data_IF_377910759314
#
_entry.id   IF_377910759314
#
_cell.length_a   1.000
_cell.length_b   1.000
_cell.length_c   1.000
_cell.angle_alpha   90.00
_cell.angle_beta   90.00
_cell.angle_gamma   90.00
#
_symmetry.space_group_name_H-M   'P 1'
#
loop_
_entity.id
_entity.type
_entity.pdbx_description
1 polymer ?
#
# COMPACT_ATOMS: atom_id res chain seq x y z
N UNK A 1 3.87 -19.77 33.35
CA UNK A 1 4.29 -19.93 32.46
C UNK A 1 3.59 -19.05 30.97
N UNK A 2 4.13 -17.94 30.88
CA UNK A 2 5.56 -17.38 31.00
C UNK A 2 6.02 -18.72 29.95
N UNK A 3 5.17 -18.84 28.47
CA UNK A 3 5.53 -20.19 27.91
C UNK A 3 5.89 -19.53 26.67
N UNK A 4 5.86 -18.15 25.96
CA UNK A 4 7.25 -18.34 24.96
C UNK A 4 6.81 -18.23 23.81
N UNK A 5 7.43 -16.96 23.09
CA UNK A 5 8.25 -17.00 22.03
C UNK A 5 6.55 -17.28 20.47
N UNK A 6 5.32 -16.51 20.51
CA UNK A 6 4.99 -16.09 19.77
C UNK A 6 5.89 -14.33 19.30
N UNK A 7 7.14 -14.71 19.18
CA UNK A 7 8.12 -14.59 18.15
C UNK A 7 7.25 -13.48 17.57
N UNK A 8 7.13 -11.94 18.29
CA UNK A 8 7.61 -11.20 17.50
C UNK A 8 9.01 -10.89 16.67
N UNK A 9 8.97 -11.80 15.76
CA UNK A 9 9.99 -11.44 14.38
C UNK A 9 9.78 -10.43 13.19
N UNK A 10 8.83 -9.15 14.33
CA UNK A 10 8.94 -7.94 13.62
C UNK A 10 10.72 -7.94 13.46
N UNK A 11 11.17 -8.22 12.00
CA UNK A 11 12.36 -7.75 11.38
C UNK A 11 12.28 -6.57 11.84
N UNK A 12 13.97 -6.79 12.34
CA UNK A 12 14.58 -5.26 13.25
C UNK A 12 14.49 -4.55 12.45
N UNK A 13 14.87 -4.33 11.11
CA UNK A 13 15.24 -3.80 10.05
C UNK A 13 13.39 -2.86 9.65
N UNK A 14 12.69 -3.81 9.80
CA UNK A 14 10.97 -3.17 9.35
C UNK A 14 10.81 -2.14 10.69
N UNK A 15 10.84 -2.47 11.64
CA UNK A 15 10.35 -1.58 13.04
C UNK A 15 11.27 -0.74 12.50
N UNK A 16 12.54 -0.40 12.43
CA UNK A 16 13.43 0.78 12.27
C UNK A 16 13.17 1.60 10.86
N UNK A 17 12.60 1.07 10.01
CA UNK A 17 11.72 1.83 8.83
C UNK A 17 10.95 2.44 9.11
N UNK A 18 9.86 2.19 9.95
CA UNK A 18 8.85 2.28 10.33
C UNK A 18 9.11 3.47 11.16
N UNK A 19 9.98 3.62 12.38
CA UNK A 19 10.45 4.41 13.37
C UNK A 19 11.24 6.07 12.10
N UNK A 20 11.83 5.59 11.31
CA UNK A 20 12.61 6.67 10.55
C UNK A 20 11.41 7.30 9.28
N UNK A 21 10.34 6.46 9.05
CA UNK A 21 9.34 7.61 8.30
C UNK A 21 8.43 8.21 9.49
N UNK A 22 8.31 7.84 10.49
CA UNK A 22 7.66 8.80 11.60
C UNK A 22 8.38 9.97 12.21
N UNK A 23 10.17 9.38 12.31
CA UNK A 23 10.72 10.77 12.45
C UNK A 23 10.52 11.72 11.05
N UNK A 24 10.65 11.25 9.89
CA UNK A 24 10.67 12.05 8.82
C UNK A 24 9.50 12.57 8.77
N UNK A 25 8.09 12.06 8.75
CA UNK A 25 6.96 12.50 8.78
C UNK A 25 6.70 13.74 9.62
N UNK A 26 7.19 13.54 11.33
CA UNK A 26 6.77 14.63 12.18
C UNK A 26 8.26 15.94 11.45
N UNK A 27 9.21 15.72 11.51
CA UNK A 27 10.03 16.50 10.58
C UNK A 27 9.24 17.61 9.28
N UNK A 28 8.64 16.36 8.30
CA UNK A 28 7.96 17.15 7.32
C UNK A 28 6.42 18.29 7.97
N UNK A 29 6.05 17.75 8.93
CA UNK A 29 4.66 18.13 9.23
C UNK A 29 5.53 19.78 10.02
N UNK A 30 6.39 19.54 10.95
CA UNK A 30 7.27 20.57 11.87
C UNK A 30 7.31 21.71 10.53
N UNK A 31 7.83 21.41 9.40
CA UNK A 31 8.26 22.34 8.29
C UNK A 31 7.74 22.81 7.46
N UNK A 32 6.09 22.01 7.62
CA UNK A 32 5.10 22.70 6.55
C UNK A 32 5.86 22.23 4.97
N UNK A 33 6.11 20.63 5.07
CA UNK A 33 6.15 20.34 3.92
C UNK A 33 5.44 19.33 3.30
N UNK A 34 4.15 20.16 2.59
CA UNK A 34 2.87 19.18 2.10
C UNK A 34 3.02 18.02 1.47
N UNK A 35 4.11 18.25 0.09
CA UNK A 35 4.38 17.57 -0.55
C UNK A 35 5.24 15.95 0.03
N UNK A 36 6.37 16.31 0.77
CA UNK A 36 7.09 15.15 1.60
C UNK A 36 6.02 14.59 2.53
N UNK A 37 5.35 15.45 3.81
CA UNK A 37 4.21 15.06 4.44
C UNK A 37 2.99 13.18 3.75
N UNK A 38 2.66 13.80 2.34
CA UNK A 38 1.76 13.23 1.60
C UNK A 38 2.34 11.89 1.36
N UNK A 39 4.02 12.21 0.52
CA UNK A 39 4.59 10.88 0.22
C UNK A 39 5.17 9.95 1.39
N UNK A 40 5.59 10.54 2.71
CA UNK A 40 5.91 9.83 3.50
C UNK A 40 4.29 9.19 4.34
N UNK A 41 3.57 9.51 4.29
CA UNK A 41 2.11 9.29 4.45
C UNK A 41 1.69 7.72 3.85
N UNK A 42 1.93 8.22 2.38
CA UNK A 42 2.11 7.01 1.57
C UNK A 42 2.75 6.03 1.79
N UNK A 43 3.96 6.31 2.07
CA UNK A 43 5.32 5.02 1.95
C UNK A 43 4.70 3.82 3.49
N UNK A 44 3.95 4.83 4.39
CA UNK A 44 3.72 4.06 5.70
C UNK A 44 2.61 3.00 5.35
N UNK A 45 1.44 3.72 4.68
CA UNK A 45 0.33 3.03 4.64
C UNK A 45 0.61 2.02 3.75
N UNK A 46 1.73 1.74 2.72
CA UNK A 46 2.49 0.76 1.74
C UNK A 46 3.11 -0.49 2.65
N UNK A 47 4.23 -0.23 3.70
CA UNK A 47 4.18 -0.69 4.66
C UNK A 47 3.34 -1.88 5.20
N UNK A 48 2.43 -0.70 5.85
CA UNK A 48 1.29 -1.84 6.43
C UNK A 48 0.79 -2.88 5.24
N UNK A 49 0.67 -2.41 4.26
CA UNK A 49 0.19 -3.67 3.15
C UNK A 49 1.32 -4.91 3.54
N UNK A 50 2.50 -4.78 2.94
CA UNK A 50 3.68 -5.33 2.60
C UNK A 50 3.07 -6.43 4.36
N UNK A 51 3.40 -5.42 5.28
CA UNK A 51 3.05 -6.40 7.11
C UNK A 51 1.19 -7.08 6.95
N UNK A 52 0.90 -7.10 5.89
CA UNK A 52 -0.47 -7.72 5.71
C UNK A 52 -1.56 -6.96 7.06
N UNK A 53 -1.28 -5.58 7.37
CA UNK A 53 -2.14 -4.89 8.86
C UNK A 53 -3.31 -4.47 7.76
N UNK A 54 -4.04 -4.46 6.61
CA UNK A 54 -4.94 -4.36 5.71
C UNK A 54 -5.88 -3.60 6.27
N UNK A 55 -6.32 -3.75 7.75
CA UNK A 55 -7.11 -2.21 8.39
C UNK A 55 -6.42 -1.08 8.28
N UNK A 56 -5.42 -1.06 9.01
CA UNK A 56 -4.75 0.07 9.35
C UNK A 56 -3.88 0.89 7.59
N UNK A 57 -3.73 -0.29 7.06
CA UNK A 57 -3.38 0.36 5.60
C UNK A 57 -4.82 1.25 4.78
N UNK A 58 -5.75 0.67 5.06
CA UNK A 58 -7.17 0.90 4.38
C UNK A 58 -7.47 2.75 5.15
N UNK A 59 -7.59 2.80 6.58
CA UNK A 59 -7.35 4.15 7.14
C UNK A 59 -6.58 4.61 6.31
N UNK A 60 -5.05 4.91 6.59
CA UNK A 60 -4.11 5.81 5.97
C UNK A 60 -4.59 6.29 4.87
N UNK A 61 -4.75 5.10 3.35
CA UNK A 61 -4.80 5.31 2.68
C UNK A 61 -6.54 6.13 2.41
N UNK A 62 -7.60 5.50 2.90
CA UNK A 62 -8.62 6.94 2.82
C UNK A 62 -8.84 8.38 3.24
N UNK A 63 -7.51 8.28 4.86
CA UNK A 63 -7.16 9.65 5.18
C UNK A 63 -6.28 10.66 3.79
N UNK A 64 -5.33 10.03 2.54
CA UNK A 64 -4.48 10.27 1.80
C UNK A 64 -5.58 10.91 0.54
N UNK A 65 -6.70 9.75 0.19
CA UNK A 65 -7.81 10.70 -0.53
C UNK A 65 -8.69 11.31 -0.44
N UNK A 66 -8.90 11.49 0.83
CA UNK A 66 -9.61 12.36 1.63
C UNK A 66 -8.96 13.83 1.39
N UNK A 67 -7.41 14.21 2.03
CA UNK A 67 -6.43 14.87 1.51
C UNK A 67 -6.22 15.69 0.27
N UNK A 68 -6.34 14.21 -0.82
CA UNK A 68 -6.10 14.63 -2.07
C UNK A 68 -7.01 13.70 -3.07
N UNK A 69 -8.08 14.02 -3.56
CA UNK A 69 -9.15 12.84 -4.17
C UNK A 69 -8.38 12.88 -5.84
N UNK A 70 -7.34 13.97 -6.09
CA UNK A 70 -6.86 13.69 -7.23
C UNK A 70 -5.28 13.26 -7.26
N UNK A 71 -4.62 12.53 -6.12
CA UNK A 71 -3.61 11.69 -5.96
C UNK A 71 -4.02 10.41 -6.97
N UNK A 72 -3.38 9.91 -7.70
CA UNK A 72 -4.01 8.60 -8.36
C UNK A 72 -3.72 7.14 -7.41
N UNK A 73 -2.11 7.43 -6.73
CA UNK A 73 -1.49 6.29 -6.05
C UNK A 73 -1.96 6.10 -4.79
N UNK A 74 -2.68 6.91 -3.68
CA UNK A 74 -3.56 6.25 -2.65
C UNK A 74 -4.98 5.17 -3.19
N UNK A 75 -5.61 5.50 -4.43
CA UNK A 75 -6.57 4.85 -5.22
C UNK A 75 -5.70 3.44 -6.07
N UNK A 76 -4.99 3.53 -6.32
CA UNK A 76 -4.33 2.50 -6.51
C UNK A 76 -3.58 1.33 -5.22
N UNK A 77 -2.94 2.13 -4.52
CA UNK A 77 -2.96 0.99 -3.44
C UNK A 77 -4.30 0.14 -2.53
N UNK A 78 -5.40 1.72 -2.47
CA UNK A 78 -6.43 1.28 -1.82
C UNK A 78 -6.86 0.03 -2.52
N UNK A 79 -7.14 0.33 -4.20
CA UNK A 79 -7.55 -1.14 -4.76
C UNK A 79 -6.51 -2.54 -4.64
N UNK A 80 -5.33 -2.52 -4.31
CA UNK A 80 -4.73 -3.51 -3.82
C UNK A 80 -5.54 -4.09 -2.73
N UNK A 81 -5.05 -3.36 -1.44
CA UNK A 81 -5.93 -3.56 -0.15
C UNK A 81 -7.25 -4.42 -0.27
N UNK A 82 -8.13 -3.83 -1.13
CA UNK A 82 -9.20 -4.44 -1.61
C UNK A 82 -9.31 -6.26 -2.14
N UNK A 83 -8.61 -5.86 -3.22
CA UNK A 83 -8.22 -6.90 -3.49
C UNK A 83 -7.60 -8.09 -3.04
N UNK A 84 -6.94 -7.96 -2.01
CA UNK A 84 -6.19 -9.14 -1.16
C UNK A 84 -7.01 -8.94 -0.06
N UNK A 85 -8.33 -8.45 0.13
CA UNK A 85 -9.65 -9.09 1.18
C UNK A 85 -10.21 -9.27 0.42
N UNK A 86 -10.43 -9.84 -0.76
CA UNK A 86 -11.30 -10.40 -1.66
C UNK A 86 -12.74 -9.45 -1.77
N UNK A 87 -12.43 -7.96 -1.73
CA UNK A 87 -13.02 -7.12 -1.91
C UNK A 87 -13.38 -6.79 -3.19
N UNK A 88 -13.79 -7.32 -4.37
CA UNK A 88 -13.27 -7.40 -6.20
C UNK A 88 -14.40 -6.29 -5.92
N UNK A 89 -15.40 -5.87 -5.52
CA UNK A 89 -16.44 -4.75 -6.38
C UNK A 89 -15.39 -3.10 -5.70
N UNK A 90 -15.14 -3.13 -4.42
CA UNK A 90 -14.68 -1.96 -3.74
C UNK A 90 -13.15 -2.10 -4.67
N UNK A 91 -12.50 -2.33 -5.12
CA UNK A 91 -11.19 -3.03 -4.98
C UNK A 91 -11.44 -2.68 -7.23
N UNK A 92 -12.19 -2.65 -7.57
CA UNK A 92 -12.92 -2.58 -9.47
C UNK A 92 -12.66 -0.94 -9.26
N UNK A 93 -13.31 -0.17 -8.16
CA UNK A 93 -14.00 1.13 -8.00
C UNK A 93 -12.88 1.61 -8.06
N UNK A 94 -11.76 1.68 -6.96
CA UNK A 94 -11.01 2.13 -6.67
C UNK A 94 -9.89 2.42 -8.02
N UNK A 95 -9.42 0.99 -8.86
CA UNK A 95 -9.04 0.51 -9.75
C UNK A 95 -9.52 1.69 -11.12
N UNK A 96 -10.21 1.78 -11.09
CA UNK A 96 -11.32 2.82 -11.89
C UNK A 96 -11.00 4.60 -11.86
N UNK A 97 -11.13 4.64 -11.27
CA UNK A 97 -10.93 6.32 -10.28
C UNK A 97 -8.75 5.84 -10.59
N UNK A 98 -8.87 5.20 -10.52
CA UNK A 98 -6.75 5.42 -10.36
C UNK A 98 -6.68 5.39 -11.96
N UNK A 99 -6.95 4.63 -12.86
CA UNK A 99 -7.05 4.98 -14.56
C UNK A 99 -7.50 6.57 -14.68
N UNK A 100 -8.46 6.84 -14.18
CA UNK A 100 -9.48 8.21 -14.68
C UNK A 100 -7.78 9.20 -14.68
N UNK A 101 -7.28 9.38 -13.85
CA UNK A 101 -6.01 10.10 -12.86
C UNK A 101 -4.63 9.82 -13.38
N UNK A 102 -4.17 8.54 -13.58
CA UNK A 102 -3.08 8.40 -13.92
C UNK A 102 -2.39 8.66 -15.38
N UNK A 103 -1.32 9.99 -15.56
CA UNK A 103 -1.04 10.65 -17.07
C UNK A 103 -0.65 9.18 -17.51
N UNK A 104 -1.08 9.41 -18.77
CA UNK A 104 -0.51 8.68 -20.40
C UNK A 104 0.91 8.50 -19.91
N UNK A 105 1.59 9.55 -20.25
CA UNK A 105 3.35 9.30 -19.85
C UNK A 105 3.63 8.90 -18.07
N UNK A 106 2.80 8.37 -17.44
CA UNK A 106 3.00 7.87 -16.03
C UNK A 106 4.17 6.23 -16.54
N UNK A 107 5.33 6.30 -16.03
CA UNK A 107 6.21 4.71 -15.92
C UNK A 107 5.46 4.18 -15.67
N UNK A 108 5.62 2.67 -16.24
CA UNK A 108 4.78 1.18 -15.62
C UNK A 108 3.32 1.42 -15.85
N UNK A 109 2.61 2.47 -16.11
CA UNK A 109 1.21 2.68 -16.27
C UNK A 109 0.97 1.41 -17.39
N UNK A 110 1.25 0.52 -18.28
CA UNK A 110 0.63 -0.16 -18.73
C UNK A 110 0.94 -1.75 -18.40
N UNK A 111 2.02 -1.53 -17.55
CA UNK A 111 2.63 -2.90 -16.44
C UNK A 111 1.39 -3.35 -15.25
N UNK A 112 1.13 -1.60 -14.97
CA UNK A 112 0.30 -1.50 -13.91
C UNK A 112 -0.88 -2.00 -14.18
N UNK A 113 -1.31 -1.94 -15.11
CA UNK A 113 -2.80 -2.10 -15.79
C UNK A 113 -2.90 -3.79 -15.91
N UNK A 114 -1.61 -4.43 -16.74
CA UNK A 114 -1.93 -5.81 -16.99
C UNK A 114 -1.67 -6.48 -15.91
N UNK A 115 -1.19 -5.86 -14.96
CA UNK A 115 -0.83 -6.83 -13.29
C UNK A 115 -2.54 -6.57 -12.72
N UNK A 116 -3.43 -5.26 -12.49
CA UNK A 116 -4.47 -4.62 -12.34
C UNK A 116 -5.49 -6.10 -13.39
N UNK A 117 -5.42 -6.36 -14.71
CA UNK A 117 -6.52 -7.27 -15.58
C UNK A 117 -6.24 -8.66 -14.74
N UNK A 118 -4.92 -9.15 -15.07
CA UNK A 118 -4.15 -10.34 -14.84
C UNK A 118 -5.06 -10.50 -13.04
N UNK A 119 -4.69 -9.86 -12.09
CA UNK A 119 -5.39 -9.89 -10.90
C UNK A 119 -7.28 -10.68 -10.49
N UNK A 120 -7.75 -9.58 -11.42
CA UNK A 120 -9.14 -9.77 -11.94
C UNK A 120 -9.41 -11.08 -12.89
N UNK A 121 -9.05 -11.45 -13.50
CA UNK A 121 -8.78 -12.52 -14.44
C UNK A 121 -8.53 -14.04 -13.87
N UNK A 122 -7.28 -13.35 -13.08
CA UNK A 122 -6.77 -14.82 -11.92
C UNK A 122 -7.34 -14.58 -10.90
N UNK A 123 -8.74 -14.98 -10.51
CA UNK A 123 -9.46 -14.87 -9.35
C UNK A 123 -9.68 -16.37 -9.41
N UNK A 124 -8.59 -17.55 -9.26
CA UNK A 124 -8.66 -18.83 -9.01
C UNK A 124 -7.24 -18.76 -7.85
N UNK A 125 -6.16 -18.37 -8.52
CA UNK A 125 -5.17 -18.89 -7.77
C UNK A 125 -3.80 -17.79 -7.33
N UNK A 126 -3.52 -16.49 -8.26
CA UNK A 126 -2.14 -16.48 -8.32
C UNK A 126 -2.23 -14.80 -7.00
N UNK A 127 -2.94 -13.54 -6.61
CA UNK A 127 -2.86 -13.21 -5.86
C UNK A 127 -2.01 -13.26 -4.70
N UNK A 128 -2.33 -14.58 -4.15
CA UNK A 128 -1.40 -15.45 -2.96
C UNK A 128 -0.07 -15.56 -3.38
N UNK A 129 0.39 -15.25 -4.57
CA UNK A 129 1.83 -15.66 -4.58
C UNK A 129 2.37 -13.82 -4.37
N UNK A 130 2.00 -12.83 -4.82
CA UNK A 130 2.09 -11.45 -5.41
C UNK A 130 3.11 -11.36 -3.63
N UNK A 131 2.24 -11.58 -2.03
CA UNK A 131 3.13 -11.82 -1.00
C UNK A 131 4.04 -12.27 -1.19
N UNK A 132 4.62 -13.88 -1.57
CA UNK A 132 5.12 -14.38 -1.49
C UNK A 132 6.80 -14.09 -2.09
N UNK A 133 6.51 -13.70 -3.32
CA UNK A 133 7.47 -13.45 -4.18
C UNK A 133 8.61 -12.32 -4.24
N UNK A 134 7.92 -11.63 -2.41
CA UNK A 134 9.21 -10.63 -1.69
C UNK A 134 9.81 -11.43 -0.85
N UNK A 135 9.57 -12.77 -0.30
CA UNK A 135 10.21 -13.37 0.56
C UNK A 135 11.08 -14.31 0.14
N UNK A 136 11.65 -14.24 -0.87
CA UNK A 136 12.99 -15.21 -1.14
C UNK A 136 14.23 -14.48 -1.83
N UNK A 137 14.67 -13.98 -1.39
CA UNK A 137 16.03 -14.23 -1.36
C UNK A 137 17.08 -14.45 0.15
N UNK A 138 17.89 -15.80 0.39
CA UNK A 138 18.31 -16.01 1.91
C UNK A 138 19.47 -15.93 1.95
#
# INVERSE_FOLDING_TARGET
MWGLALSMHKRPEASSAFEMLENALQLAVSEKRVPEERNIKLLIAQMHVVMSEFDIASEKLQNLINEDPRDFRPHLCQGIVYALLDKKDEANVQFDIYRSLVPDEFPDKSFINDIILAAKTESNDRVKEFGSEFVWEK
#
